data_IF_173758340116
#
_entry.id   IF_173758340116
#
_cell.length_a   1.000
_cell.length_b   1.000
_cell.length_c   1.000
_cell.angle_alpha   90.00
_cell.angle_beta   90.00
_cell.angle_gamma   90.00
#
_symmetry.space_group_name_H-M   'P 1'
#
loop_
_entity.id
_entity.type
_entity.pdbx_description
1 polymer ?
#
# COMPACT_ATOMS: atom_id res chain seq x y z
N UNK A 1 -5.97 -9.91 8.22
CA UNK A 1 -5.14 -9.71 8.39
C UNK A 1 -4.97 -7.83 8.61
N UNK A 2 -5.93 -7.33 7.61
CA UNK A 2 -5.96 -5.48 7.99
C UNK A 2 -6.32 -5.25 9.52
N UNK A 3 -6.63 -6.06 10.74
CA UNK A 3 -7.48 -5.38 11.86
C UNK A 3 -6.05 -5.85 12.75
N UNK A 4 -6.12 -7.20 12.48
CA UNK A 4 -4.79 -7.89 13.37
C UNK A 4 -3.61 -6.91 13.51
N UNK A 5 -2.95 -6.25 11.93
CA UNK A 5 -1.78 -5.79 12.14
C UNK A 5 -1.54 -4.37 13.32
N UNK A 6 -2.66 -3.16 13.21
CA UNK A 6 -2.35 -2.20 14.05
C UNK A 6 -2.37 -2.55 15.35
N UNK A 7 -3.42 -3.72 15.71
CA UNK A 7 -4.22 -4.00 17.35
C UNK A 7 -2.58 -4.18 17.85
N UNK A 8 -1.74 -5.55 17.09
CA UNK A 8 -0.88 -6.45 17.37
C UNK A 8 0.52 -5.50 17.51
N UNK A 9 0.56 -4.50 16.73
CA UNK A 9 1.49 -3.70 16.03
C UNK A 9 1.22 -2.73 17.56
N UNK A 10 0.50 -2.31 18.00
CA UNK A 10 0.04 -1.12 18.84
C UNK A 10 0.59 -2.03 20.55
N UNK A 11 0.32 -3.28 20.01
CA UNK A 11 -0.08 -4.05 21.96
C UNK A 11 1.75 -4.21 22.20
N UNK A 12 2.34 -4.35 21.09
CA UNK A 12 3.81 -4.88 21.17
C UNK A 12 4.73 -3.84 21.10
N UNK A 13 4.43 -2.87 20.88
CA UNK A 13 5.18 -0.92 20.75
C UNK A 13 5.07 -0.73 22.12
N UNK A 14 4.06 -1.12 22.59
CA UNK A 14 3.30 -0.20 24.54
C UNK A 14 4.49 -1.08 25.37
N UNK A 15 4.59 -2.44 24.91
CA UNK A 15 5.43 -3.09 26.16
C UNK A 15 6.45 -3.20 25.57
N UNK A 16 7.69 -2.47 27.35
CA UNK A 16 8.73 -2.48 26.86
C UNK A 16 10.05 -3.57 26.51
N UNK A 17 9.30 -4.52 27.44
CA UNK A 17 10.17 -6.22 27.49
C UNK A 17 9.02 -6.99 27.07
N UNK A 18 9.13 -8.17 26.26
CA UNK A 18 8.14 -9.34 26.15
C UNK A 18 9.06 -10.17 26.51
N UNK A 19 9.04 -10.93 27.49
CA UNK A 19 10.39 -12.58 27.09
C UNK A 19 11.11 -12.22 26.70
N UNK A 20 11.75 -11.50 27.60
CA UNK A 20 13.43 -10.55 27.35
C UNK A 20 13.85 -10.39 26.13
N UNK A 21 12.91 -9.70 25.22
CA UNK A 21 13.34 -8.84 24.18
C UNK A 21 12.13 -7.71 24.27
N UNK A 22 13.05 -6.31 23.68
CA UNK A 22 11.96 -5.72 23.32
C UNK A 22 10.70 -5.82 22.47
N UNK A 23 9.48 -5.25 23.05
CA UNK A 23 8.49 -5.52 22.45
C UNK A 23 8.43 -5.40 21.19
N UNK A 24 8.72 -3.86 20.12
CA UNK A 24 8.54 -3.67 19.06
C UNK A 24 9.49 -5.43 18.03
N UNK A 25 10.15 -5.45 18.88
CA UNK A 25 10.60 -7.16 17.92
C UNK A 25 10.03 -8.10 17.47
N UNK A 26 8.83 -8.01 18.46
CA UNK A 26 7.60 -8.96 18.31
C UNK A 26 7.19 -8.89 17.59
N UNK A 27 6.78 -7.48 16.75
CA UNK A 27 5.99 -7.14 15.33
C UNK A 27 6.62 -7.71 14.56
N UNK A 28 7.84 -8.39 13.90
CA UNK A 28 8.47 -8.80 13.33
C UNK A 28 8.33 -10.37 13.58
N UNK A 29 8.96 -10.57 15.05
CA UNK A 29 9.29 -12.29 15.13
C UNK A 29 7.53 -13.26 15.09
N UNK A 30 6.72 -12.71 15.32
CA UNK A 30 5.30 -12.77 14.79
C UNK A 30 4.82 -13.39 13.74
N UNK A 31 5.88 -12.68 12.80
CA UNK A 31 5.76 -13.07 10.94
C UNK A 31 5.99 -14.62 10.96
N UNK A 32 7.11 -15.48 11.69
CA UNK A 32 8.07 -16.22 11.85
C UNK A 32 7.22 -17.51 11.59
N UNK A 33 5.90 -17.78 12.77
CA UNK A 33 5.31 -18.79 12.94
C UNK A 33 4.49 -18.97 11.59
N UNK A 34 3.76 -17.96 11.43
CA UNK A 34 2.76 -17.77 10.44
C UNK A 34 3.21 -17.66 8.87
N UNK A 35 4.25 -17.89 8.58
CA UNK A 35 5.23 -17.38 7.45
C UNK A 35 5.12 -19.20 7.19
N UNK A 36 5.37 -19.85 8.47
CA UNK A 36 5.87 -20.92 8.63
C UNK A 36 4.71 -21.94 8.25
N UNK A 37 3.67 -21.63 9.33
CA UNK A 37 2.50 -22.34 8.64
C UNK A 37 1.86 -22.09 7.47
N UNK A 38 2.21 -20.70 7.12
CA UNK A 38 1.15 -20.78 5.39
C UNK A 38 2.25 -21.18 4.56
N UNK A 39 3.68 -21.64 4.70
CA UNK A 39 4.68 -22.63 4.11
C UNK A 39 4.05 -23.72 3.43
N UNK A 40 4.17 -24.45 5.16
CA UNK A 40 3.47 -26.18 5.18
C UNK A 40 2.25 -25.79 4.78
N UNK A 41 1.34 -25.26 4.97
CA UNK A 41 -0.19 -25.02 3.89
C UNK A 41 -0.10 -25.19 2.72
N UNK A 42 0.57 -24.43 1.95
CA UNK A 42 0.85 -24.12 0.92
C UNK A 42 1.68 -25.13 -0.09
N UNK A 43 2.72 -25.61 0.52
CA UNK A 43 3.11 -27.17 -0.07
C UNK A 43 2.90 -28.07 -0.07
N UNK A 44 1.43 -28.39 0.99
CA UNK A 44 0.95 -29.35 1.17
C UNK A 44 -0.53 -29.03 0.37
N UNK A 45 -0.98 -28.48 0.40
CA UNK A 45 -2.26 -27.94 -0.12
C UNK A 45 -2.53 -27.60 -1.78
N UNK A 46 -1.74 -27.28 -1.95
CA UNK A 46 -0.99 -26.27 -3.39
C UNK A 46 -0.49 -27.07 -4.23
N UNK A 47 -1.33 -27.88 -5.47
CA UNK A 47 -0.55 -28.70 -6.38
C UNK A 47 -1.09 -28.25 -7.54
N UNK A 48 -0.59 -26.95 -7.99
CA UNK A 48 0.11 -26.69 -9.18
C UNK A 48 0.66 -27.61 -10.00
N UNK A 49 0.08 -28.11 -11.29
CA UNK A 49 1.40 -28.39 -12.27
C UNK A 49 1.88 -27.19 -12.77
N UNK A 50 3.02 -27.08 -12.81
CA UNK A 50 4.38 -26.38 -13.33
C UNK A 50 4.88 -26.48 -14.38
N UNK A 51 4.38 -26.17 -15.83
CA UNK A 51 5.07 -26.31 -16.97
C UNK A 51 6.27 -25.67 -16.72
N UNK A 52 7.34 -25.97 -16.87
CA UNK A 52 8.60 -25.43 -17.25
C UNK A 52 8.83 -24.75 -18.32
N UNK A 53 8.69 -23.48 -17.83
CA UNK A 53 9.41 -22.69 -18.34
C UNK A 53 10.51 -22.23 -18.40
N UNK A 54 11.61 -21.96 -19.12
CA UNK A 54 12.96 -21.45 -18.60
C UNK A 54 12.65 -19.64 -18.86
N UNK A 55 12.58 -18.83 -17.96
CA UNK A 55 12.38 -17.77 -17.52
C UNK A 55 13.82 -17.69 -17.39
N UNK A 56 14.19 -15.85 -18.08
CA UNK A 56 15.28 -14.93 -17.71
C UNK A 56 14.77 -14.31 -17.06
N UNK A 57 15.13 -13.95 -15.89
CA UNK A 57 15.31 -12.99 -14.86
C UNK A 57 16.27 -11.81 -15.48
N UNK A 58 15.19 -10.92 -15.58
CA UNK A 58 15.99 -9.80 -15.99
C UNK A 58 17.08 -8.78 -14.73
N UNK A 59 18.04 -8.96 -13.89
CA UNK A 59 18.85 -8.71 -12.99
C UNK A 59 19.08 -7.27 -13.20
N UNK A 60 19.61 -7.14 -14.55
CA UNK A 60 20.09 -5.37 -14.96
C UNK A 60 18.74 -4.59 -14.79
N UNK A 61 17.60 -4.85 -14.79
CA UNK A 61 16.21 -4.06 -14.89
C UNK A 61 15.78 -3.94 -13.30
N UNK A 62 16.09 -5.20 -12.93
CA UNK A 62 15.95 -5.18 -11.02
C UNK A 62 16.70 -4.59 -10.50
N UNK A 63 17.96 -4.35 -10.87
CA UNK A 63 19.24 -3.35 -10.02
C UNK A 63 18.81 -1.91 -10.40
N UNK A 64 18.47 -1.52 -11.57
CA UNK A 64 17.93 0.03 -11.78
C UNK A 64 17.03 0.54 -11.41
N UNK A 65 16.04 -0.73 -10.93
CA UNK A 65 14.67 -0.15 -10.52
C UNK A 65 15.00 -0.27 -8.97
N UNK A 66 15.66 -0.86 -8.02
CA UNK A 66 16.03 -0.83 -6.89
C UNK A 66 16.98 0.33 -6.63
N UNK A 67 17.77 0.57 -7.23
CA UNK A 67 18.49 1.95 -7.26
C UNK A 67 17.73 3.23 -7.41
N UNK A 68 17.00 3.21 -8.19
CA UNK A 68 16.23 4.07 -8.41
C UNK A 68 15.61 4.71 -7.36
N UNK A 69 14.67 3.88 -7.08
CA UNK A 69 14.13 3.55 -5.80
C UNK A 69 14.49 4.25 -4.29
N UNK A 70 15.77 3.27 -4.20
CA UNK A 70 16.43 3.77 -3.02
C UNK A 70 16.89 5.29 -2.89
N UNK A 71 17.43 5.58 -4.42
CA UNK A 71 18.15 6.64 -4.30
C UNK A 71 16.79 8.06 -4.40
N UNK A 72 15.89 7.81 -4.74
CA UNK A 72 14.54 8.46 -4.29
C UNK A 72 14.01 9.05 -3.08
N UNK A 73 13.96 7.49 -1.92
CA UNK A 73 13.93 7.57 -0.96
C UNK A 73 14.56 8.22 -0.45
N UNK A 74 16.08 8.06 -0.23
CA UNK A 74 17.13 8.79 0.44
C UNK A 74 16.82 9.78 0.11
N UNK A 75 16.83 10.95 -0.95
CA UNK A 75 16.30 12.00 -1.59
C UNK A 75 15.55 12.55 -0.56
N UNK A 76 14.67 12.04 -0.54
CA UNK A 76 13.15 12.28 -0.34
C UNK A 76 12.81 12.36 1.33
N UNK A 77 13.20 11.01 2.18
CA UNK A 77 12.51 11.13 3.00
C UNK A 77 13.93 11.19 4.03
N UNK A 78 14.95 11.41 3.73
CA UNK A 78 16.07 11.61 4.32
C UNK A 78 17.02 12.55 4.40
N UNK A 79 17.84 12.94 2.92
CA UNK A 79 18.22 14.20 3.03
C UNK A 79 17.61 15.17 2.44
N UNK A 80 16.43 15.32 2.33
CA UNK A 80 15.49 16.67 1.97
C UNK A 80 15.15 17.10 3.38
N UNK A 81 14.80 16.36 4.23
CA UNK A 81 13.99 17.12 5.49
C UNK A 81 15.50 17.28 6.74
N UNK A 82 16.89 16.40 5.98
CA UNK A 82 17.92 16.70 7.60
C UNK A 82 18.71 18.04 6.70
N UNK A 83 18.84 17.93 5.48
CA UNK A 83 19.33 19.07 5.07
C UNK A 83 19.26 20.39 3.98
N UNK A 84 17.90 19.78 4.09
CA UNK A 84 17.06 20.83 3.30
C UNK A 84 17.10 20.88 1.61
N UNK A 85 15.95 20.93 1.04
CA UNK A 85 15.64 20.37 -0.38
C UNK A 85 16.66 21.46 -1.95
N UNK A 86 17.63 21.95 -1.52
CA UNK A 86 18.52 22.77 -2.36
C UNK A 86 20.07 22.30 -2.13
N UNK A 87 19.85 21.55 -0.73
CA UNK A 87 21.58 20.94 -0.34
C UNK A 87 22.06 19.86 -1.59
N UNK A 88 23.07 19.86 -1.85
CA UNK A 88 24.01 19.11 -3.03
C UNK A 88 23.42 17.31 -3.03
N UNK A 89 23.71 16.93 -1.36
CA UNK A 89 23.09 15.35 -1.05
C UNK A 89 21.92 15.07 -1.90
N UNK A 90 20.75 15.67 -1.79
CA UNK A 90 19.40 16.17 -1.74
C UNK A 90 19.06 16.03 -3.68
N UNK A 91 19.75 17.12 -3.89
CA UNK A 91 19.99 17.04 -5.64
C UNK A 91 20.32 15.91 -6.34
N UNK A 92 21.78 15.33 -5.59
CA UNK A 92 22.27 13.92 -6.29
C UNK A 92 21.20 13.11 -6.05
N UNK A 93 20.91 12.65 -5.11
CA UNK A 93 19.75 12.16 -4.84
C UNK A 93 18.56 11.25 -5.53
N UNK A 94 17.98 12.67 -5.92
CA UNK A 94 17.11 13.04 -6.70
C UNK A 94 17.22 12.99 -8.36
N UNK A 95 18.30 13.62 -8.80
CA UNK A 95 18.94 13.78 -10.04
C UNK A 95 19.28 12.47 -10.19
N UNK A 96 19.95 11.19 -9.48
CA UNK A 96 20.37 9.95 -9.19
C UNK A 96 18.59 9.32 -9.54
N UNK A 97 17.99 9.12 -9.05
CA UNK A 97 16.99 8.46 -9.08
C UNK A 97 16.08 9.00 -10.27
N UNK A 98 15.94 9.74 -10.78
CA UNK A 98 15.86 10.54 -12.26
C UNK A 98 16.34 9.53 -13.27
N UNK A 99 17.66 9.72 -12.89
CA UNK A 99 18.65 8.85 -14.57
C UNK A 99 18.35 7.47 -13.84
N UNK A 100 18.47 6.73 -12.63
CA UNK A 100 18.32 5.34 -12.59
C UNK A 100 16.83 4.93 -13.22
N UNK A 101 15.84 5.77 -13.09
CA UNK A 101 14.51 5.43 -13.27
C UNK A 101 14.47 5.27 -14.75
N UNK A 102 14.81 6.58 -15.61
CA UNK A 102 15.26 6.69 -17.03
C UNK A 102 15.69 5.64 -17.45
N UNK A 103 16.80 5.24 -16.96
CA UNK A 103 17.77 4.11 -17.57
C UNK A 103 16.73 2.50 -17.23
N UNK A 104 16.35 2.45 -16.14
CA UNK A 104 15.37 1.57 -15.72
C UNK A 104 13.88 0.94 -17.22
N UNK A 105 13.43 2.09 -17.68
CA UNK A 105 12.59 2.22 -18.33
C UNK A 105 13.24 2.28 -19.93
N UNK A 106 14.49 2.28 -20.13
CA UNK A 106 15.33 2.24 -21.63
C UNK A 106 15.72 0.76 -21.82
N UNK A 107 15.85 -0.01 -20.32
CA UNK A 107 15.90 -1.15 -20.52
C UNK A 107 15.07 -1.87 -20.53
N UNK A 108 13.67 -1.90 -19.78
CA UNK A 108 12.50 -2.48 -20.15
C UNK A 108 12.13 -2.83 -21.54
N UNK A 109 12.34 -1.51 -22.09
CA UNK A 109 12.10 -1.38 -23.82
C UNK A 109 13.16 -1.94 -24.56
N UNK A 110 13.70 -2.47 -24.05
CA UNK A 110 14.92 -4.12 -24.65
C UNK A 110 15.00 -5.27 -24.43
N UNK A 111 14.55 -5.50 -22.93
CA UNK A 111 14.58 -6.81 -22.08
C UNK A 111 13.97 -7.99 -22.99
N UNK A 112 14.20 -8.89 -23.13
CA UNK A 112 13.52 -10.15 -23.34
C UNK A 112 12.13 -10.58 -22.79
N UNK A 113 12.30 -10.30 -21.28
CA UNK A 113 11.71 -10.62 -20.17
C UNK A 113 11.45 -9.45 -19.13
N UNK A 114 10.95 -8.24 -19.76
CA UNK A 114 10.86 -7.00 -19.32
C UNK A 114 10.08 -7.14 -17.72
N UNK A 115 10.69 -6.63 -16.42
CA UNK A 115 10.07 -6.87 -15.28
C UNK A 115 8.48 -6.12 -14.84
N UNK A 116 8.63 -4.84 -16.20
CA UNK A 116 7.54 -4.16 -16.11
C UNK A 116 6.90 -3.91 -17.55
N UNK A 117 6.48 -4.77 -18.73
CA UNK A 117 6.28 -4.92 -19.66
C UNK A 117 5.56 -3.46 -20.34
N UNK A 118 5.99 -2.41 -20.84
CA UNK A 118 5.81 -1.07 -21.30
C UNK A 118 4.29 -1.07 -22.34
N UNK A 119 4.60 -2.28 -23.12
CA UNK A 119 3.42 -2.50 -24.00
C UNK A 119 1.87 -2.54 -23.16
N UNK A 120 1.98 -2.81 -22.20
CA UNK A 120 0.72 -2.70 -21.27
C UNK A 120 0.48 -1.38 -20.98
N UNK A 121 0.69 -0.60 -21.29
CA UNK A 121 0.77 1.06 -20.81
C UNK A 121 -0.25 1.43 -22.17
N UNK A 122 0.30 0.79 -22.95
CA UNK A 122 -0.83 1.60 -24.44
C UNK A 122 -2.21 0.73 -24.45
N UNK A 123 -2.37 -0.19 -23.63
CA UNK A 123 -3.94 -0.44 -22.66
C UNK A 123 -4.66 1.08 -22.53
N UNK A 124 -5.27 1.78 -22.20
CA UNK A 124 -6.26 2.42 -21.94
C UNK A 124 -6.66 2.48 -20.59
N UNK A 125 -6.97 1.31 -20.78
CA UNK A 125 -7.75 0.65 -19.32
C UNK A 125 -6.45 0.52 -18.13
N UNK A 126 -5.45 -0.60 -18.85
CA UNK A 126 -4.20 -0.11 -18.09
C UNK A 126 -3.66 0.69 -17.10
N UNK A 127 -3.49 1.62 -18.02
CA UNK A 127 -3.18 2.87 -17.77
C UNK A 127 -3.72 3.75 -16.96
N UNK A 128 -4.77 4.02 -17.01
CA UNK A 128 -5.85 4.71 -16.25
C UNK A 128 -5.93 3.48 -14.61
N UNK A 129 -6.41 2.64 -15.08
CA UNK A 129 -6.24 1.54 -13.68
C UNK A 129 -4.58 2.18 -12.72
N UNK A 130 -3.89 1.92 -13.45
CA UNK A 130 -2.54 2.12 -13.08
C UNK A 130 -2.17 3.52 -12.47
N UNK A 131 -3.05 4.34 -12.82
CA UNK A 131 -2.28 5.75 -12.22
C UNK A 131 -3.68 5.99 -11.22
N UNK A 132 -4.74 5.32 -11.35
CA UNK A 132 -6.12 5.38 -10.50
C UNK A 132 -5.21 4.73 -8.95
N UNK A 133 -4.61 3.54 -9.20
CA UNK A 133 -4.28 2.55 -8.22
C UNK A 133 -2.87 3.54 -7.76
N UNK A 134 -2.37 4.20 -8.24
CA UNK A 134 -1.39 4.98 -7.40
C UNK A 134 -1.74 6.45 -6.36
N UNK A 135 -2.75 6.80 -6.67
CA UNK A 135 -3.53 7.69 -6.45
C UNK A 135 -3.91 7.42 -4.74
N UNK A 136 -4.80 6.10 -5.13
CA UNK A 136 -6.04 5.26 -3.91
C UNK A 136 -4.55 4.57 -3.24
N UNK A 137 -3.46 4.55 -3.18
CA UNK A 137 -2.26 4.29 -2.51
C UNK A 137 -1.95 4.80 -2.42
N UNK A 138 -1.66 6.17 -2.49
CA UNK A 138 -0.77 7.71 -1.77
C UNK A 138 -2.05 7.50 -1.16
N UNK A 139 -3.00 7.43 -1.37
CA UNK A 139 -4.48 8.24 -0.28
C UNK A 139 -4.27 7.05 0.92
N UNK A 140 -4.48 5.84 0.78
CA UNK A 140 -4.20 4.85 1.62
C UNK A 140 -2.94 5.06 2.59
N UNK A 141 -1.71 5.02 2.15
CA UNK A 141 -0.57 5.28 2.96
C UNK A 141 -0.70 6.14 3.76
N UNK A 142 -1.06 7.51 3.42
CA UNK A 142 -1.13 8.66 3.85
C UNK A 142 -2.37 8.22 5.02
N UNK A 143 -3.39 7.91 4.69
CA UNK A 143 -4.16 7.63 6.21
C UNK A 143 -4.00 6.75 7.49
N UNK A 144 -3.28 5.44 6.86
CA UNK A 144 -2.38 4.56 7.51
C UNK A 144 -1.98 4.95 8.37
N UNK A 145 -0.72 5.73 8.17
CA UNK A 145 0.67 6.61 8.08
C UNK A 145 0.04 7.74 9.67
N UNK A 146 -0.62 8.51 9.08
CA UNK A 146 -1.37 9.98 9.72
C UNK A 146 -2.13 9.70 10.82
N UNK A 147 -2.79 9.05 10.41
CA UNK A 147 -4.11 8.75 11.54
C UNK A 147 -3.45 8.21 12.76
N UNK A 148 -2.67 6.89 13.05
CA UNK A 148 -2.07 6.72 14.13
C UNK A 148 -0.98 7.96 15.09
N UNK A 149 -0.26 8.45 13.70
CA UNK A 149 0.62 9.30 13.98
C UNK A 149 -0.54 10.50 14.85
N UNK A 150 -1.22 11.30 14.28
CA UNK A 150 -2.18 12.24 14.97
C UNK A 150 -2.93 11.53 16.31
N UNK A 151 -3.04 10.11 16.22
CA UNK A 151 -3.84 9.72 17.46
C UNK A 151 -2.71 9.74 19.08
N UNK A 152 -1.39 9.65 18.43
CA UNK A 152 -0.23 9.47 19.09
C UNK A 152 0.33 10.64 19.46
N UNK A 153 0.75 11.52 18.88
CA UNK A 153 1.57 13.14 18.98
C UNK A 153 0.46 14.25 19.58
N UNK A 154 -0.45 14.15 18.55
CA UNK A 154 -1.53 15.01 19.24
C UNK A 154 -2.13 14.59 20.10
N UNK A 155 -3.26 13.51 20.74
CA UNK A 155 -3.90 13.22 21.22
C UNK A 155 -3.11 12.36 21.88
N UNK A 156 -2.04 12.09 22.22
CA UNK A 156 -1.09 11.70 23.18
C UNK A 156 -1.91 9.78 23.51
N UNK A 157 -2.17 9.79 22.84
CA UNK A 157 -2.90 8.54 23.11
C UNK A 157 -1.53 7.16 23.00
N UNK A 158 -2.09 5.91 23.74
CA UNK A 158 -0.58 4.82 23.85
C UNK A 158 -0.44 4.23 22.06
N UNK A 159 0.44 3.15 21.67
CA UNK A 159 0.19 2.78 19.92
C UNK A 159 -1.06 2.10 20.28
N UNK A 160 -1.66 1.31 21.01
CA UNK A 160 -2.53 0.05 21.19
C UNK A 160 -3.79 0.84 21.04
N UNK A 161 -4.15 1.76 22.17
CA UNK A 161 -4.93 2.58 21.81
C UNK A 161 -5.12 3.09 20.51
N UNK A 162 -3.98 3.80 20.12
CA UNK A 162 -4.64 4.46 18.51
C UNK A 162 -4.72 3.18 17.15
N UNK A 163 -3.99 2.22 17.77
CA UNK A 163 -4.47 1.04 16.85
C UNK A 163 -6.12 0.43 17.12
N UNK A 164 -6.32 0.54 18.26
CA UNK A 164 -7.61 -0.16 18.53
C UNK A 164 -9.05 1.21 17.89
N UNK A 165 -8.45 2.12 18.13
CA UNK A 165 -8.80 3.78 17.41
C UNK A 165 -8.88 3.37 16.03
N UNK A 166 -7.85 2.71 15.17
CA UNK A 166 -8.07 2.33 13.28
C UNK A 166 -9.29 1.48 13.15
N UNK A 167 -9.90 0.97 14.22
CA UNK A 167 -10.74 -0.14 13.87
C UNK A 167 -11.67 -0.15 13.08
N UNK A 168 -12.47 1.03 12.60
CA UNK A 168 -13.53 1.97 11.75
C UNK A 168 -13.06 1.98 10.85
N UNK A 169 -11.79 2.31 10.98
CA UNK A 169 -11.18 2.55 9.24
C UNK A 169 -10.86 1.05 8.82
N UNK A 170 -10.74 0.09 9.28
CA UNK A 170 -10.82 -0.85 8.50
C UNK A 170 -12.27 -2.13 8.59
N UNK A 171 -12.73 -1.57 9.40
CA UNK A 171 -14.18 -2.14 8.86
C UNK A 171 -15.08 -1.63 7.96
N UNK A 172 -14.63 -0.14 7.32
CA UNK A 172 -15.17 0.92 6.60
C UNK A 172 -14.20 -0.02 5.21
N UNK A 173 -13.16 -0.58 5.22
CA UNK A 173 -12.48 -1.14 3.55
C UNK A 173 -13.15 -2.36 4.00
N UNK A 174 -13.13 -3.24 4.75
CA UNK A 174 -13.21 -4.56 4.60
C UNK A 174 -14.89 -4.87 4.44
N UNK A 175 -15.99 -4.40 4.94
CA UNK A 175 -17.55 -4.11 4.56
C UNK A 175 -17.17 -3.33 3.24
N UNK A 176 -17.01 -2.46 2.65
CA UNK A 176 -16.62 -1.94 1.26
C UNK A 176 -16.15 -3.19 0.02
N UNK A 177 -15.38 -3.55 0.47
CA UNK A 177 -14.35 -4.74 -0.70
C UNK A 177 -15.17 -5.52 -0.94
N UNK A 178 -15.95 -6.49 0.27
CA UNK A 178 -16.61 -7.48 -0.04
C UNK A 178 -18.26 -7.34 -0.31
N UNK A 179 -18.91 -5.69 -0.04
CA UNK A 179 -19.49 -5.32 -0.65
C UNK A 179 -19.88 -5.15 -2.26
N UNK A 180 -18.32 -4.03 -2.65
CA UNK A 180 -18.18 -4.44 -4.26
C UNK A 180 -17.93 -5.48 -4.74
N UNK A 181 -17.13 -6.19 -4.12
CA UNK A 181 -16.45 -7.83 -4.94
C UNK A 181 -17.44 -8.83 -5.55
N UNK A 182 -19.24 -8.76 -3.97
CA UNK A 182 -20.16 -9.01 -4.41
C UNK A 182 -21.25 -8.93 -5.46
N UNK A 183 -21.10 -7.46 -5.57
CA UNK A 183 -21.55 -6.28 -6.57
C UNK A 183 -21.00 -6.71 -8.17
N UNK A 184 -20.11 -7.01 -8.01
CA UNK A 184 -19.09 -7.08 -9.56
C UNK A 184 -19.79 -8.66 -10.15
N UNK A 185 -19.07 -9.53 -9.03
CA UNK A 185 -19.82 -10.87 -9.54
C UNK A 185 -20.99 -11.29 -9.76
N UNK A 186 -21.78 -10.70 -9.25
CA UNK A 186 -23.43 -10.68 -9.70
C UNK A 186 -23.52 -9.56 -11.17
N UNK A 187 -23.08 -8.32 -11.69
CA UNK A 187 -23.85 -7.32 -12.53
C UNK A 187 -22.93 -7.12 -13.29
N UNK A 188 -21.42 -7.56 -13.20
CA UNK A 188 -20.75 -7.63 -13.98
C UNK A 188 -20.40 -6.07 -14.17
N UNK A 189 -20.13 -4.91 -13.46
CA UNK A 189 -20.31 -3.38 -13.81
C UNK A 189 -19.16 -2.87 -13.19
N UNK A 190 -17.91 -2.64 -13.49
CA UNK A 190 -16.81 -2.54 -11.82
C UNK A 190 -16.95 -1.34 -11.77
N UNK A 191 -16.90 -0.29 -13.22
CA UNK A 191 -17.00 0.97 -13.53
C UNK A 191 -17.34 1.97 -12.57
N UNK A 192 -18.55 1.88 -11.85
CA UNK A 192 -19.18 2.41 -10.61
C UNK A 192 -18.27 2.91 -9.07
N UNK A 193 -17.93 1.54 -9.12
CA UNK A 193 -17.50 1.59 -7.35
C UNK A 193 -16.37 2.12 -7.16
N UNK A 194 -14.74 2.88 -8.33
CA UNK A 194 -13.98 3.24 -7.81
C UNK A 194 -14.03 4.64 -7.92
N UNK A 195 -15.37 5.52 -8.64
CA UNK A 195 -15.76 6.50 -8.87
C UNK A 195 -16.60 6.82 -7.28
N UNK A 196 -17.31 6.21 -6.68
CA UNK A 196 -18.00 6.35 -5.61
C UNK A 196 -16.75 6.57 -4.77
N UNK A 197 -16.08 5.45 -4.68
CA UNK A 197 -14.94 5.06 -3.71
C UNK A 197 -14.02 6.48 -3.57
N UNK A 198 -13.98 6.63 -4.81
CA UNK A 198 -12.78 7.82 -4.72
C UNK A 198 -13.60 9.09 -4.22
N UNK A 199 -14.50 9.38 -4.19
CA UNK A 199 -15.54 10.32 -3.99
C UNK A 199 -15.95 10.64 -2.54
N UNK A 200 -16.24 9.38 -2.10
CA UNK A 200 -16.29 9.07 -0.29
C UNK A 200 -14.70 9.15 0.39
N UNK A 201 -14.01 8.89 -0.60
CA UNK A 201 -12.25 8.95 -0.23
C UNK A 201 -11.74 10.45 -0.04
N UNK A 202 -11.88 11.21 -1.10
CA UNK A 202 -12.17 12.67 -0.97
C UNK A 202 -12.44 13.56 -0.37
N UNK A 203 -13.90 13.47 0.26
CA UNK A 203 -14.45 13.88 1.40
C UNK A 203 -13.75 13.18 3.02
N UNK A 204 -13.92 12.14 2.90
CA UNK A 204 -13.26 11.62 4.06
C UNK A 204 -12.36 12.41 4.26
N UNK A 205 -10.82 12.23 3.32
CA UNK A 205 -9.31 13.15 3.91
C UNK A 205 -10.06 14.95 3.65
N UNK A 206 -10.95 15.05 3.03
CA UNK A 206 -11.34 16.67 3.24
C UNK A 206 -11.69 17.12 4.38
N UNK A 207 -12.35 16.26 4.99
CA UNK A 207 -12.61 16.12 6.95
C UNK A 207 -11.80 15.59 7.60
N UNK A 208 -10.65 14.68 7.38
CA UNK A 208 -9.52 14.86 8.24
C UNK A 208 -8.68 15.83 8.34
N UNK A 209 -8.31 16.76 6.92
CA UNK A 209 -7.44 17.79 7.11
C UNK A 209 -8.21 19.13 7.97
N UNK A 210 -9.42 18.76 8.44
CA UNK A 210 -10.00 19.93 8.86
C UNK A 210 -9.63 19.82 11.23
N UNK A 211 -8.80 18.38 11.18
CA UNK A 211 -8.59 18.18 12.29
C UNK A 211 -7.61 18.67 13.08
N UNK A 212 -8.00 19.34 14.36
CA UNK A 212 -7.30 19.68 15.58
C UNK A 212 -7.40 18.85 17.05
N UNK A 213 -6.50 19.20 17.66
CA UNK A 213 -6.14 19.06 18.26
C UNK A 213 -7.97 18.85 19.66
N UNK A 214 -8.72 19.45 19.32
CA UNK A 214 -10.22 19.55 20.19
C UNK A 214 -11.06 18.64 19.46
N UNK A 215 -10.60 18.11 18.31
CA UNK A 215 -11.63 17.03 17.53
C UNK A 215 -11.81 15.82 18.57
N UNK A 216 -13.51 15.76 18.41
CA UNK A 216 -14.08 14.83 19.36
C UNK A 216 -13.71 13.34 18.26
N UNK A 217 -13.71 11.90 19.56
CA UNK A 217 -13.12 10.84 19.10
C UNK A 217 -14.31 10.58 17.96
N UNK A 218 -15.34 11.16 17.69
CA UNK A 218 -16.76 10.41 17.12
C UNK A 218 -16.62 10.66 15.82
N UNK A 219 -16.29 12.26 15.61
CA UNK A 219 -15.57 12.78 14.29
C UNK A 219 -14.37 11.97 13.62
N UNK A 220 -13.99 11.55 14.41
CA UNK A 220 -12.53 10.98 14.04
C UNK A 220 -12.91 9.32 13.61
N UNK A 221 -13.99 9.08 14.25
CA UNK A 221 -14.20 7.80 13.62
C UNK A 221 -15.18 7.84 12.45
N UNK A 222 -16.16 8.75 12.19
CA UNK A 222 -16.46 8.86 10.90
C UNK A 222 -15.42 8.97 9.56
N UNK A 223 -14.58 10.13 9.65
CA UNK A 223 -13.44 10.38 8.48
C UNK A 223 -13.08 9.03 8.80
N UNK A 224 -12.49 8.27 9.53
CA UNK A 224 -11.68 7.39 9.15
C UNK A 224 -12.57 5.70 8.44
N UNK A 225 -13.88 5.90 8.58
CA UNK A 225 -15.19 5.22 8.40
C UNK A 225 -14.67 5.23 7.10
N UNK A 226 -15.16 6.68 6.56
CA UNK A 226 -15.72 7.56 4.98
C UNK A 226 -14.20 6.97 3.99
N UNK A 227 -13.33 7.18 5.00
CA UNK A 227 -12.14 6.62 3.79
C UNK A 227 -11.99 5.33 3.55
N UNK A 228 -11.91 4.87 4.76
CA UNK A 228 -12.19 3.04 4.86
C UNK A 228 -13.06 2.90 3.63
N UNK A 229 -14.06 3.02 3.56
CA UNK A 229 -15.15 2.68 2.87
C UNK A 229 -14.94 3.36 1.36
N UNK A 230 -14.39 4.60 1.28
CA UNK A 230 -13.72 4.58 0.19
C UNK A 230 -13.22 4.15 -0.64
N UNK A 231 -11.71 3.88 0.31
CA UNK A 231 -10.46 2.54 -0.14
C UNK A 231 -11.51 1.45 0.07
N UNK A 232 -12.14 0.44 0.45
CA UNK A 232 -12.92 -0.57 -0.07
C UNK A 232 -13.41 -0.81 -1.08
N UNK A 233 -14.15 0.23 -1.56
CA UNK A 233 -14.73 0.33 -3.03
C UNK A 233 -14.04 0.31 -4.17
N UNK A 234 -12.67 1.27 -3.88
CA UNK A 234 -11.73 1.56 -4.75
C UNK A 234 -10.54 0.06 -5.06
N UNK A 235 -9.95 -0.28 -4.09
CA UNK A 235 -9.17 -1.30 -4.27
C UNK A 235 -9.37 -2.78 -4.83
N UNK A 236 -10.50 -2.88 -4.61
CA UNK A 236 -10.80 -4.52 -5.28
C UNK A 236 -11.48 -4.43 -6.55
N UNK A 237 -11.96 -3.44 -7.37
CA UNK A 237 -12.35 -2.72 -8.48
C UNK A 237 -11.01 -2.85 -9.22
N UNK A 238 -9.95 -2.19 -8.99
CA UNK A 238 -8.94 -2.09 -9.77
C UNK A 238 -8.18 -3.14 -9.84
N UNK A 239 -8.19 -3.91 -8.74
CA UNK A 239 -7.29 -5.04 -8.81
C UNK A 239 -8.15 -6.04 -10.48
N UNK A 240 -9.42 -6.15 -10.19
CA UNK A 240 -10.43 -7.33 -11.14
C UNK A 240 -10.02 -6.16 -12.62
N UNK A 241 -10.01 -4.89 -12.53
CA UNK A 241 -10.25 -4.48 -13.38
C UNK A 241 -8.83 -4.40 -14.37
N UNK A 242 -7.85 -4.19 -13.18
CA UNK A 242 -5.98 -5.02 -13.75
C UNK A 242 -6.12 -6.28 -14.00
N UNK A 243 -6.73 -6.89 -14.02
CA UNK A 243 -6.69 -8.38 -14.27
C UNK A 243 -7.41 -8.88 -15.79
N UNK A 244 -8.22 -7.88 -15.20
CA UNK A 244 -9.36 -8.32 -16.68
C UNK A 244 -8.64 -7.61 -18.23
N UNK A 245 -7.20 -6.51 -17.84
CA UNK A 245 -6.62 -5.62 -18.57
C UNK A 245 -5.32 -6.28 -19.62
N UNK A 246 -5.20 -7.50 -19.09
CA UNK A 246 -4.10 -7.83 -19.05
C UNK A 246 -4.43 -9.46 -19.81
N UNK A 247 -4.06 -9.94 -21.24
CA UNK A 247 -4.70 -10.74 -21.97
C UNK A 247 -3.37 -11.96 -21.21
N UNK A 248 -4.37 -13.46 -20.96
CA UNK A 248 -3.71 -14.32 -20.36
C UNK A 248 -2.28 -14.85 -20.69
N UNK A 249 -1.58 -14.29 -21.97
CA UNK A 249 -0.83 -14.60 -22.42
C UNK A 249 0.79 -13.97 -22.06
N UNK A 250 0.34 -13.15 -21.36
CA UNK A 250 1.53 -11.86 -20.93
C UNK A 250 1.89 -11.96 -19.22
#
# INVERSE_FOLDING_TARGET
>A
SSVAGPLLGGFFSDHTKILGLTGWRWIFYINIPVGIAALILTSVALHIPNPHKIHKIDYSGALLLVVAVVALLMGVSVYGPQNGWTNSRTLISLIGALVYTLSFLLREKYAQEPILPLTLFKNHTFSITSLLGFIIGAGMFGAIVMLPLYLQVVKGNSATTSGLKLIPFMLGIVSMSIFSGKQISKHGHYKRYPIIGLFIMTVGMFFLSTMNEKTPFWQLFIYAVLIGMGLGFSMQTIVIALQNAVDFKD
#
